data_IF_297412837697
#
_entry.id   IF_297412837697
#
_cell.length_a   1.000
_cell.length_b   1.000
_cell.length_c   1.000
_cell.angle_alpha   90.00
_cell.angle_beta   90.00
_cell.angle_gamma   90.00
#
_symmetry.space_group_name_H-M   'P 1'
#
loop_
_entity.id
_entity.type
_entity.pdbx_description
1 polymer ?
#
# COMPACT_ATOMS: atom_id res chain seq x y z
N UNK A 1 -20.97 10.26 -20.71
CA UNK A 1 -19.47 10.19 -19.98
C UNK A 1 -20.59 10.62 -18.39
N UNK A 2 -20.28 9.82 -17.66
CA UNK A 2 -21.33 9.35 -16.10
C UNK A 2 -21.49 10.43 -15.20
N UNK A 3 -22.46 11.28 -15.44
CA UNK A 3 -22.19 12.50 -14.46
C UNK A 3 -22.04 12.21 -12.76
N UNK A 4 -21.66 10.45 -12.50
CA UNK A 4 -21.35 10.42 -11.36
C UNK A 4 -20.00 10.88 -10.86
N UNK A 5 -19.33 10.70 -12.24
CA UNK A 5 -18.03 11.03 -12.00
C UNK A 5 -17.08 12.27 -11.46
N UNK A 6 -18.44 13.21 -11.47
CA UNK A 6 -17.99 15.04 -11.67
C UNK A 6 -18.22 14.85 -9.96
N UNK A 7 -18.69 14.35 -9.36
CA UNK A 7 -19.13 14.19 -7.62
C UNK A 7 -17.89 13.21 -7.16
N UNK A 8 -17.35 12.56 -7.61
CA UNK A 8 -16.42 11.25 -7.10
C UNK A 8 -15.00 12.25 -6.87
N UNK A 9 -14.74 12.46 -5.79
CA UNK A 9 -13.57 13.50 -5.46
C UNK A 9 -12.34 12.91 -5.80
N UNK A 10 -11.94 13.09 -7.17
CA UNK A 10 -10.91 12.75 -7.78
C UNK A 10 -9.57 12.85 -7.26
N UNK A 11 -9.77 13.91 -6.34
CA UNK A 11 -8.31 14.38 -5.59
C UNK A 11 -7.88 14.05 -4.53
N UNK A 12 -9.61 13.73 -3.80
CA UNK A 12 -8.69 12.88 -2.98
C UNK A 12 -9.29 11.70 -2.66
N UNK A 13 -8.90 10.88 -3.99
CA UNK A 13 -8.68 9.25 -4.49
C UNK A 13 -7.22 9.64 -4.90
N UNK A 14 -7.03 10.61 -5.60
CA UNK A 14 -5.32 10.67 -5.65
C UNK A 14 -4.15 10.97 -4.77
N UNK A 15 -4.99 11.47 -3.12
CA UNK A 15 -3.86 11.35 -2.16
C UNK A 15 -4.32 9.98 -1.50
N UNK A 16 -5.20 9.32 -1.71
CA UNK A 16 -5.67 8.07 -1.21
C UNK A 16 -4.88 6.84 -1.79
N UNK A 17 -4.73 6.60 -2.98
CA UNK A 17 -3.40 6.02 -3.93
C UNK A 17 -2.08 6.60 -3.86
N UNK A 18 -2.06 7.68 -3.50
CA UNK A 18 -0.58 7.99 -2.81
C UNK A 18 0.04 7.20 -1.42
N UNK A 19 -0.72 7.45 -0.74
CA UNK A 19 -0.85 6.85 0.50
C UNK A 19 -0.60 5.35 0.61
N UNK A 20 -1.44 4.90 -0.06
CA UNK A 20 -1.21 3.16 -0.37
C UNK A 20 0.08 2.87 -1.25
N UNK A 21 0.74 3.54 -1.49
CA UNK A 21 1.77 3.12 -2.83
C UNK A 21 3.24 2.18 -1.79
N UNK A 22 3.19 2.88 -1.00
CA UNK A 22 4.52 2.12 0.09
C UNK A 22 3.68 0.79 0.28
N UNK A 23 2.42 0.78 0.93
CA UNK A 23 2.01 -0.68 1.67
C UNK A 23 1.54 -1.75 0.15
N UNK A 24 1.52 -0.80 -0.98
CA UNK A 24 1.28 -1.90 -2.13
C UNK A 24 2.43 -2.62 -2.71
N UNK A 25 3.52 -1.56 -2.48
CA UNK A 25 5.17 -1.80 -3.21
C UNK A 25 5.26 -2.73 -2.22
N UNK A 26 5.26 -2.95 -0.59
CA UNK A 26 5.67 -3.79 0.84
C UNK A 26 4.82 -5.08 0.06
N UNK A 27 3.44 -5.13 0.00
CA UNK A 27 3.34 -6.40 -0.45
C UNK A 27 3.47 -7.06 -1.39
N UNK A 28 4.16 -6.70 -2.62
CA UNK A 28 4.62 -7.20 -4.20
C UNK A 28 5.97 -7.71 -3.30
N UNK A 29 6.57 -6.96 -2.97
CA UNK A 29 7.99 -7.83 -2.09
C UNK A 29 7.78 -8.71 -1.32
N UNK A 30 6.94 -8.60 -0.45
CA UNK A 30 6.86 -9.91 0.67
C UNK A 30 6.00 -10.52 0.60
N UNK A 31 4.86 -11.09 -0.65
CA UNK A 31 4.09 -11.86 -0.26
C UNK A 31 4.45 -13.21 -0.54
N UNK A 32 5.76 -13.12 -1.26
CA UNK A 32 6.43 -14.68 -1.74
C UNK A 32 6.79 -15.64 -0.39
N UNK A 33 7.28 -14.11 0.94
CA UNK A 33 8.21 -14.96 1.77
C UNK A 33 6.50 -15.40 2.54
N UNK A 34 5.64 -14.56 2.67
CA UNK A 34 4.92 -14.93 3.63
C UNK A 34 3.69 -16.05 3.06
N UNK A 35 3.13 -16.01 1.63
CA UNK A 35 3.35 -17.65 1.25
C UNK A 35 3.85 -19.07 1.31
N UNK A 36 5.28 -18.39 1.75
CA UNK A 36 6.61 -19.61 1.86
C UNK A 36 6.06 -20.11 3.43
N UNK A 37 5.90 -19.07 3.97
CA UNK A 37 6.01 -19.31 5.74
C UNK A 37 4.57 -19.78 5.71
N UNK A 38 3.49 -19.80 4.87
CA UNK A 38 1.88 -20.33 5.06
C UNK A 38 2.11 -21.45 4.74
N UNK A 39 2.93 -22.12 4.04
CA UNK A 39 3.20 -23.50 3.48
C UNK A 39 3.84 -24.46 4.70
N UNK A 40 4.63 -23.76 4.93
CA UNK A 40 5.59 -24.42 6.37
C UNK A 40 4.98 -24.63 7.33
N UNK A 41 4.01 -23.52 7.72
CA UNK A 41 3.27 -23.65 8.54
C UNK A 41 2.38 -24.80 8.44
N UNK A 42 1.59 -25.43 7.10
CA UNK A 42 1.03 -26.33 6.48
C UNK A 42 1.31 -27.77 6.66
N UNK A 43 3.13 -27.58 6.66
CA UNK A 43 3.57 -28.68 6.18
C UNK A 43 4.19 -29.02 7.99
N UNK A 44 4.20 -28.09 8.91
CA UNK A 44 4.33 -28.24 10.11
C UNK A 44 4.04 -29.58 11.27
N UNK A 45 4.65 -30.80 11.91
CA UNK A 45 4.11 -31.44 12.40
C UNK A 45 3.49 -30.90 13.87
N UNK A 46 2.68 -31.23 14.45
CA UNK A 46 1.45 -30.88 16.04
C UNK A 46 3.19 -31.20 16.88
N UNK A 47 3.25 -30.32 18.10
CA UNK A 47 4.18 -30.71 18.90
C UNK A 47 3.60 -31.88 20.10
N UNK A 48 4.49 -32.39 20.41
CA UNK A 48 4.14 -33.59 21.68
C UNK A 48 4.20 -32.58 22.59
N UNK A 49 2.98 -32.26 23.65
CA UNK A 49 3.07 -31.60 24.80
C UNK A 49 3.99 -32.77 26.02
N UNK A 50 4.86 -32.52 26.77
CA UNK A 50 5.24 -33.28 27.52
C UNK A 50 5.08 -32.73 29.03
N UNK A 51 4.06 -32.25 29.41
CA UNK A 51 3.19 -32.23 30.93
C UNK A 51 2.93 -33.09 31.70
N UNK A 52 2.71 -34.16 31.42
CA UNK A 52 2.42 -35.14 32.05
C UNK A 52 1.01 -35.77 32.31
N UNK A 53 0.29 -34.49 31.80
CA UNK A 53 -1.37 -34.46 32.15
C UNK A 53 -2.21 -35.19 30.83
N UNK A 54 -3.23 -35.93 31.20
CA UNK A 54 -3.95 -36.24 29.59
C UNK A 54 -4.66 -35.15 29.06
N UNK A 55 -4.63 -35.03 28.08
CA UNK A 55 -5.12 -33.95 27.14
C UNK A 55 -6.20 -34.78 26.09
N UNK A 56 -7.39 -34.08 25.28
CA UNK A 56 -7.68 -34.11 24.86
C UNK A 56 -7.03 -33.51 23.10
N UNK A 57 -6.88 -34.64 22.45
CA UNK A 57 -6.39 -34.68 20.65
C UNK A 57 -7.63 -34.24 19.74
N UNK A 58 -7.83 -33.43 19.18
CA UNK A 58 -8.42 -33.11 18.36
C UNK A 58 -7.66 -33.96 17.22
N UNK A 59 -8.64 -35.11 16.84
CA UNK A 59 -8.17 -36.17 15.54
C UNK A 59 -8.12 -35.15 14.01
N UNK A 60 -9.16 -34.03 14.16
CA UNK A 60 -8.76 -33.16 13.15
C UNK A 60 -7.73 -31.87 12.68
N UNK A 61 -7.14 -32.10 13.46
CA UNK A 61 -5.89 -30.56 13.91
C UNK A 61 -4.93 -30.92 12.91
N UNK A 62 -4.80 -31.60 11.86
CA UNK A 62 -3.98 -31.67 10.52
C UNK A 62 -5.17 -30.91 9.67
N UNK A 63 -6.15 -31.47 9.38
CA UNK A 63 -6.81 -31.19 8.46
C UNK A 63 -7.50 -29.59 8.76
N UNK A 64 -7.95 -29.25 9.68
CA UNK A 64 -7.91 -27.87 9.98
C UNK A 64 -6.41 -27.06 9.86
N UNK A 65 -5.55 -27.68 10.30
CA UNK A 65 -4.38 -26.49 9.66
C UNK A 65 -4.30 -26.42 8.09
N UNK A 66 -4.53 -27.18 7.51
CA UNK A 66 -4.44 -27.34 6.22
C UNK A 66 -5.65 -26.74 5.73
N UNK A 67 -6.77 -26.47 5.83
CA UNK A 67 -7.87 -26.06 5.42
C UNK A 67 -7.77 -23.99 5.60
N UNK A 68 -6.97 -24.00 7.22
CA UNK A 68 -6.74 -22.77 7.70
C UNK A 68 -5.39 -21.92 6.64
N UNK A 69 -4.74 -22.89 6.34
CA UNK A 69 -3.31 -22.53 5.64
C UNK A 69 -3.77 -21.98 4.03
N UNK A 70 -4.71 -23.17 3.31
CA UNK A 70 -5.36 -22.67 1.93
C UNK A 70 -5.56 -21.59 1.85
N UNK A 71 -6.95 -20.95 2.91
CA UNK A 71 -7.25 -19.94 2.87
C UNK A 71 -6.42 -18.94 3.38
N UNK A 72 -5.35 -18.58 3.65
CA UNK A 72 -4.55 -17.57 4.00
C UNK A 72 -3.73 -17.51 2.80
N UNK A 73 -3.31 -18.43 1.85
CA UNK A 73 -2.76 -18.41 0.90
C UNK A 73 -3.70 -18.42 -0.12
N UNK A 74 -4.75 -18.30 -0.26
CA UNK A 74 -5.85 -17.56 -1.51
C UNK A 74 -5.96 -16.04 -0.87
N UNK A 75 -5.97 -15.57 0.26
CA UNK A 75 -6.23 -14.48 0.57
C UNK A 75 -4.47 -13.21 0.38
N UNK A 76 -3.83 -14.26 0.56
CA UNK A 76 -2.09 -13.51 0.26
C UNK A 76 -1.80 -13.25 -1.51
N UNK A 77 -2.38 -14.17 -2.45
CA UNK A 77 -2.77 -14.18 -3.64
C UNK A 77 -3.66 -13.58 -4.37
N UNK A 78 -4.50 -12.95 -3.44
CA UNK A 78 -5.76 -11.78 -4.13
C UNK A 78 -5.41 -10.78 -3.58
N UNK A 79 -4.75 -10.12 -2.66
CA UNK A 79 -3.82 -8.92 -2.06
C UNK A 79 -2.69 -8.54 -2.99
N UNK A 80 -2.06 -9.67 -3.55
CA UNK A 80 -0.89 -9.82 -4.69
C UNK A 80 -1.57 -9.01 -6.00
N UNK A 81 -2.64 -9.95 -6.19
CA UNK A 81 -3.29 -9.41 -7.53
C UNK A 81 -3.69 -8.53 -7.53
N UNK A 82 -4.34 -7.70 -6.90
CA UNK A 82 -4.73 -6.48 -6.63
C UNK A 82 -3.55 -5.09 -5.86
N UNK A 83 -2.73 -5.85 -5.41
CA UNK A 83 -1.56 -4.81 -5.51
C UNK A 83 -0.38 -4.66 -6.71
N UNK A 84 -0.51 -5.81 -7.73
CA UNK A 84 -0.21 -5.76 -8.84
C UNK A 84 -0.84 -4.79 -10.15
N UNK A 85 -2.15 -5.31 -9.71
CA UNK A 85 -3.46 -4.45 -10.63
C UNK A 85 -2.92 -2.78 -10.10
N UNK A 86 -2.70 -2.11 -9.15
CA UNK A 86 -2.60 -0.96 -8.83
C UNK A 86 -1.68 -0.51 -8.73
N UNK A 87 0.02 -1.29 -9.03
CA UNK A 87 1.09 -0.62 -9.29
C UNK A 87 0.64 -0.48 -11.00
N UNK A 88 0.36 -1.62 -12.08
CA UNK A 88 0.34 -1.11 -13.29
C UNK A 88 -0.76 0.08 -13.53
N UNK A 89 -1.41 0.71 -12.72
CA UNK A 89 -2.14 1.92 -12.97
C UNK A 89 -1.15 3.18 -12.39
N UNK A 90 -0.84 2.82 -11.22
CA UNK A 90 -0.34 3.75 -10.33
C UNK A 90 1.19 3.82 -11.28
N UNK A 91 2.02 3.82 -10.93
CA UNK A 91 3.60 3.64 -11.40
C UNK A 91 3.29 4.48 -12.80
N UNK A 92 3.12 4.11 -13.96
CA UNK A 92 3.07 4.66 -14.91
C UNK A 92 2.91 6.19 -15.37
N UNK A 93 1.78 6.27 -14.47
CA UNK A 93 1.72 8.24 -13.60
C UNK A 93 2.38 8.86 -12.94
N UNK A 94 3.21 8.20 -11.77
CA UNK A 94 4.11 8.40 -10.92
C UNK A 94 5.81 8.79 -11.32
N UNK A 95 5.85 7.90 -12.60
CA UNK A 95 6.62 8.08 -13.40
C UNK A 95 6.77 9.40 -13.99
N UNK A 96 5.67 9.58 -15.12
CA UNK A 96 5.75 10.28 -15.66
C UNK A 96 5.50 11.98 -15.38
N UNK A 97 5.26 12.01 -13.65
CA UNK A 97 6.02 13.14 -12.77
C UNK A 97 7.88 13.31 -12.97
N UNK A 98 7.73 14.36 -12.86
CA UNK A 98 9.12 15.42 -12.94
C UNK A 98 9.60 15.18 -11.23
N UNK A 99 10.66 14.79 -10.92
CA UNK A 99 11.59 14.25 -9.48
C UNK A 99 10.96 15.74 -8.95
N UNK A 100 11.18 16.73 -8.97
CA UNK A 100 10.55 17.97 -8.42
C UNK A 100 8.58 17.90 -8.07
N UNK A 101 8.30 17.22 -8.36
CA UNK A 101 7.30 17.06 -8.33
C UNK A 101 6.60 15.62 -7.35
N UNK A 102 7.77 14.29 -7.67
CA UNK A 102 7.75 12.94 -6.55
C UNK A 102 8.33 13.67 -5.41
N UNK A 103 9.03 14.38 -5.26
CA UNK A 103 9.52 14.94 -4.34
C UNK A 103 8.81 15.51 -2.97
N UNK A 104 8.16 16.48 -3.68
CA UNK A 104 6.91 17.46 -2.93
C UNK A 104 5.96 16.68 -2.90
N UNK A 105 5.60 15.51 -3.46
CA UNK A 105 4.29 14.96 -2.99
C UNK A 105 5.12 13.30 -1.98
N UNK A 106 6.20 12.90 -2.06
CA UNK A 106 6.72 11.90 -1.34
C UNK A 106 6.90 12.98 0.41
N UNK A 107 7.42 13.83 0.01
CA UNK A 107 7.74 14.73 1.29
C UNK A 107 6.20 14.78 2.19
N UNK A 108 5.09 15.36 1.49
CA UNK A 108 3.64 15.57 1.80
C UNK A 108 2.86 14.53 2.52
N UNK A 109 2.99 13.42 1.28
CA UNK A 109 1.97 12.28 1.60
C UNK A 109 2.50 10.70 1.96
N UNK A 110 4.12 10.39 1.75
CA UNK A 110 5.01 9.84 2.37
C UNK A 110 4.49 8.84 4.09
N UNK A 111 5.29 7.59 4.04
CA UNK A 111 4.50 7.21 5.48
C UNK A 111 5.32 7.90 6.61
N UNK A 112 6.81 8.30 5.97
CA UNK A 112 7.54 9.18 7.49
C UNK A 112 6.71 10.16 7.83
N UNK A 113 5.43 10.99 7.59
CA UNK A 113 4.91 11.97 7.89
C UNK A 113 3.81 11.92 9.04
N UNK A 114 4.21 11.10 9.86
CA UNK A 114 3.36 11.21 10.85
C UNK A 114 3.39 12.55 11.47
N UNK A 115 4.04 13.31 11.57
CA UNK A 115 4.06 14.64 12.33
C UNK A 115 4.53 15.57 11.45
N UNK A 116 3.33 15.59 11.12
CA UNK A 116 2.82 16.53 9.26
C UNK A 116 2.86 18.07 9.89
N UNK A 117 3.52 18.48 10.54
CA UNK A 117 3.83 20.05 11.00
C UNK A 117 5.02 20.63 10.12
N UNK A 118 5.91 20.14 9.57
CA UNK A 118 6.85 19.60 8.64
C UNK A 118 7.39 19.89 7.58
N UNK A 119 6.33 18.94 6.89
CA UNK A 119 6.76 18.59 5.36
C UNK A 119 6.81 20.23 4.66
N UNK A 120 5.88 21.16 4.91
CA UNK A 120 6.00 22.38 3.97
C UNK A 120 7.28 23.73 4.04
N UNK A 121 7.66 23.04 5.37
CA UNK A 121 9.09 23.74 5.93
C UNK A 121 10.19 23.28 4.97
N UNK A 122 10.28 21.34 5.21
CA UNK A 122 11.13 20.82 4.46
C UNK A 122 11.30 21.31 2.93
N UNK A 123 10.27 21.23 2.18
CA UNK A 123 10.17 21.52 0.64
C UNK A 123 10.30 23.22 0.59
N UNK A 124 10.29 24.16 1.61
CA UNK A 124 10.47 25.57 1.34
C UNK A 124 12.01 25.37 1.84
N UNK A 125 12.54 24.93 2.16
CA UNK A 125 14.48 24.67 2.40
C UNK A 125 15.00 23.66 0.85
N UNK A 126 14.27 22.84 0.86
CA UNK A 126 14.80 21.97 -0.35
C UNK A 126 14.85 23.19 -1.35
N UNK A 127 13.61 23.77 -2.04
CA UNK A 127 13.64 24.64 -3.17
C UNK A 127 14.10 25.89 -2.83
N UNK A 128 14.74 26.43 -1.82
CA UNK A 128 14.83 28.03 -1.25
C UNK A 128 13.58 28.82 -1.59
N UNK A 129 12.17 28.02 -0.99
CA UNK A 129 10.73 29.26 -1.71
C UNK A 129 10.39 29.19 -0.50
N UNK A 130 9.37 30.73 -0.46
CA UNK A 130 8.63 31.05 0.32
C UNK A 130 6.69 29.77 0.72
N UNK A 131 6.81 29.63 1.91
CA UNK A 131 5.21 28.56 2.07
C UNK A 131 4.21 28.71 1.48
N UNK A 132 3.97 29.80 1.07
CA UNK A 132 3.01 30.06 -0.25
C UNK A 132 3.38 29.71 -1.45
N UNK A 133 4.27 29.63 -1.58
CA UNK A 133 5.14 28.98 -3.39
C UNK A 133 5.22 27.27 -3.23
N UNK A 134 5.62 26.84 -1.42
CA UNK A 134 5.45 25.63 -1.62
C UNK A 134 4.29 25.29 -1.84
N UNK A 135 2.98 25.53 -1.12
CA UNK A 135 1.91 24.80 -1.33
C UNK A 135 1.05 25.11 -2.15
N UNK A 136 1.47 26.29 -3.48
CA UNK A 136 1.17 26.23 -4.90
C UNK A 136 1.54 24.85 -5.67
N UNK A 137 3.06 25.01 -4.94
CA UNK A 137 3.78 24.03 -6.16
C UNK A 137 3.20 22.53 -5.81
N UNK A 138 2.91 21.90 -4.60
CA UNK A 138 1.87 20.90 -4.32
C UNK A 138 0.75 20.51 -4.60
N UNK A 139 -0.12 21.46 -4.93
CA UNK A 139 -1.52 21.71 -5.53
C UNK A 139 -1.61 21.41 -7.09
N UNK A 140 -0.07 22.10 -7.89
CA UNK A 140 0.34 21.83 -9.00
C UNK A 140 0.65 20.31 -9.12
N UNK A 141 1.60 19.84 -8.24
CA UNK A 141 1.91 18.21 -8.50
C UNK A 141 0.92 17.14 -8.60
N UNK A 142 0.10 17.59 -7.47
CA UNK A 142 -1.19 16.49 -7.19
C UNK A 142 -2.33 16.89 -8.29
N UNK A 143 -2.47 18.67 -8.55
CA UNK A 143 -3.56 18.49 -10.02
C UNK A 143 -2.89 17.33 -11.38
N UNK A 144 -1.30 17.97 -11.59
CA UNK A 144 -0.62 17.00 -12.40
C UNK A 144 -1.07 15.50 -12.65
N UNK A 145 -0.96 15.19 -11.10
CA UNK A 145 -1.03 13.40 -10.80
C UNK A 145 -2.52 13.08 -10.93
N UNK A 146 -3.57 13.74 -10.43
CA UNK A 146 -5.18 13.80 -10.64
C UNK A 146 -5.25 13.29 -12.20
N UNK A 147 -5.06 14.27 -13.15
CA UNK A 147 -4.59 14.41 -14.41
C UNK A 147 -3.96 12.99 -15.13
N UNK A 148 -3.20 12.84 -15.04
CA UNK A 148 -2.58 10.89 -15.37
C UNK A 148 -3.16 10.33 -14.96
N UNK A 149 -3.83 9.96 -13.93
CA UNK A 149 -4.50 9.09 -13.10
C UNK A 149 -5.89 8.93 -13.41
N UNK A 150 -6.79 9.96 -13.60
CA UNK A 150 -8.37 10.12 -13.55
C UNK A 150 -8.60 10.99 -15.08
N UNK A 151 -7.62 11.22 -15.92
CA UNK A 151 -7.91 12.00 -17.30
C UNK A 151 -8.04 13.71 -16.40
N UNK A 152 -8.29 14.85 -18.18
CA UNK A 152 -8.67 16.09 -17.76
C UNK A 152 -10.03 15.96 -17.06
N UNK A 153 -9.84 16.89 -16.01
CA UNK A 153 -11.33 17.25 -15.67
C UNK A 153 -11.89 18.43 -16.22
#
# INVERSE_FOLDING_TARGET
MNVVWKYLDKRAGAVAALKDFSSMKFIIEHTDDEIKEAYDKMASVGGVRYDGMPHTCNLHVTEDRIIKGIEEINVLKERYRQAAEYMAWFVPAWEELSEDERYVLETIYGEDNEYGANAIYDICDHFHIERSSAYNKKNRALNHLVTLLFGKT
#
